data_IF_514925645398
#
_entry.id   IF_514925645398
#
_cell.length_a   1.000
_cell.length_b   1.000
_cell.length_c   1.000
_cell.angle_alpha   90.00
_cell.angle_beta   90.00
_cell.angle_gamma   90.00
#
_symmetry.space_group_name_H-M   'P 1'
#
loop_
_entity.id
_entity.type
_entity.pdbx_description
1 polymer ?
#
# COMPACT_ATOMS: atom_id res chain seq x y z
N UNK A 1 -17.70 -17.69 -18.38
CA UNK A 1 -16.82 -18.52 -17.91
C UNK A 1 -16.87 -18.68 -16.19
N UNK A 2 -17.63 -19.52 -15.14
CA UNK A 2 -17.77 -19.83 -13.81
C UNK A 2 -15.94 -19.59 -13.90
N UNK A 3 -15.40 -18.90 -12.57
CA UNK A 3 -14.33 -19.55 -11.41
C UNK A 3 -14.69 -21.69 -11.34
N UNK A 4 -13.35 -22.14 -11.33
CA UNK A 4 -13.13 -22.99 -10.72
C UNK A 4 -13.36 -23.30 -9.07
N UNK A 5 -14.07 -24.07 -9.15
CA UNK A 5 -13.93 -23.99 -7.09
C UNK A 5 -12.06 -24.05 -6.55
N UNK A 6 -11.37 -24.59 -7.12
CA UNK A 6 -10.17 -24.88 -7.04
C UNK A 6 -9.72 -23.37 -6.76
N UNK A 7 -10.06 -22.43 -7.53
CA UNK A 7 -9.33 -21.10 -8.28
C UNK A 7 -9.81 -20.32 -6.95
N UNK A 8 -10.52 -20.71 -6.18
CA UNK A 8 -11.60 -19.90 -4.91
C UNK A 8 -10.63 -20.20 -3.82
N UNK A 9 -10.70 -21.44 -4.06
CA UNK A 9 -9.85 -21.91 -2.70
C UNK A 9 -8.42 -21.78 -2.56
N UNK A 10 -7.53 -21.12 -3.89
CA UNK A 10 -6.64 -20.94 -3.86
C UNK A 10 -6.31 -19.54 -3.46
N UNK A 11 -7.20 -18.20 -3.98
CA UNK A 11 -7.63 -17.11 -3.68
C UNK A 11 -7.55 -16.89 -2.60
N UNK A 12 -8.30 -17.84 -1.66
CA UNK A 12 -8.34 -17.97 -0.32
C UNK A 12 -7.64 -18.09 0.91
N UNK A 13 -6.90 -18.80 0.27
CA UNK A 13 -5.90 -19.76 0.62
C UNK A 13 -4.51 -18.26 1.11
N UNK A 14 -4.44 -17.94 -0.26
CA UNK A 14 -3.30 -16.78 0.06
C UNK A 14 -3.42 -15.75 0.41
N UNK A 15 -5.01 -15.40 0.32
CA UNK A 15 -5.36 -13.97 1.05
C UNK A 15 -5.18 -13.72 1.93
N UNK A 16 -5.48 -15.37 2.79
CA UNK A 16 -5.10 -15.44 4.54
C UNK A 16 -3.78 -15.76 4.68
N UNK A 17 -3.13 -16.20 4.30
CA UNK A 17 -1.60 -16.03 4.37
C UNK A 17 -1.15 -14.72 4.04
N UNK A 18 -1.75 -13.77 3.27
CA UNK A 18 -1.26 -12.20 3.02
C UNK A 18 -1.45 -11.17 4.65
N UNK A 19 -2.58 -11.65 4.96
CA UNK A 19 -3.20 -11.10 6.28
C UNK A 19 -2.54 -11.60 7.35
N UNK A 20 -1.86 -12.77 7.48
CA UNK A 20 -1.58 -13.54 8.47
C UNK A 20 -0.17 -12.68 8.22
N UNK A 21 1.11 -12.27 6.90
CA UNK A 21 1.51 -12.04 7.32
C UNK A 21 1.91 -10.44 7.43
N UNK A 22 1.00 -9.60 7.25
CA UNK A 22 0.83 -7.99 7.62
C UNK A 22 0.77 -8.38 8.85
N UNK A 23 -0.11 -9.10 9.58
CA UNK A 23 -0.20 -8.97 11.24
C UNK A 23 1.18 -9.38 11.81
N UNK A 24 1.71 -9.91 11.37
CA UNK A 24 3.10 -10.41 11.86
C UNK A 24 3.89 -9.00 11.77
N UNK A 25 4.34 -8.87 11.02
CA UNK A 25 4.85 -7.20 10.09
C UNK A 25 4.52 -6.49 10.83
N UNK A 26 2.93 -5.82 11.15
CA UNK A 26 2.36 -4.90 11.87
C UNK A 26 3.23 -4.86 13.54
N UNK A 27 2.76 -6.64 14.02
CA UNK A 27 3.30 -6.75 15.38
C UNK A 27 4.37 -6.25 16.03
N UNK A 28 5.51 -6.81 14.86
CA UNK A 28 7.15 -6.76 14.61
C UNK A 28 7.10 -5.38 15.25
N UNK A 29 6.61 -5.17 13.66
CA UNK A 29 7.46 -3.18 13.86
C UNK A 29 6.59 -2.61 14.81
N UNK A 30 5.69 -2.51 14.89
CA UNK A 30 4.90 -2.02 16.43
C UNK A 30 5.81 -1.94 17.61
N UNK A 31 5.55 -3.65 17.83
CA UNK A 31 6.08 -3.82 19.53
C UNK A 31 7.35 -4.73 19.80
N UNK A 32 8.21 -4.64 18.66
CA UNK A 32 9.58 -5.30 18.68
C UNK A 32 10.75 -4.62 18.38
N UNK A 33 10.58 -4.25 17.01
CA UNK A 33 11.27 -3.26 15.97
C UNK A 33 11.30 -1.56 17.29
N UNK A 34 12.88 -1.32 17.36
CA UNK A 34 12.96 0.37 18.16
C UNK A 34 12.93 1.13 16.58
N UNK A 35 12.10 1.45 16.09
CA UNK A 35 11.68 2.35 15.02
C UNK A 35 11.91 3.72 15.66
N UNK A 36 13.02 4.36 15.41
CA UNK A 36 13.11 5.38 16.17
C UNK A 36 11.91 6.75 15.34
N UNK A 37 11.04 7.26 15.79
CA UNK A 37 10.53 8.63 15.70
C UNK A 37 11.27 9.38 15.87
N UNK A 38 11.21 10.52 15.24
CA UNK A 38 12.00 11.78 15.97
C UNK A 38 10.54 12.83 16.59
N UNK A 39 10.68 13.43 17.41
CA UNK A 39 9.90 14.04 18.39
C UNK A 39 9.22 14.95 17.06
N UNK A 40 7.43 14.03 17.06
CA UNK A 40 6.90 14.88 16.14
C UNK A 40 5.53 15.33 16.59
N UNK A 41 6.05 16.44 17.44
CA UNK A 41 5.11 16.77 18.79
C UNK A 41 4.10 18.03 17.78
N UNK A 42 4.49 18.59 16.62
CA UNK A 42 3.68 19.43 15.96
C UNK A 42 2.89 18.46 15.00
N UNK A 43 1.71 18.83 14.29
CA UNK A 43 0.21 18.41 13.09
C UNK A 43 1.55 18.78 11.46
N UNK A 44 2.57 19.86 12.02
CA UNK A 44 3.18 20.06 10.52
C UNK A 44 3.98 19.14 10.75
N UNK A 45 5.39 18.74 11.50
CA UNK A 45 6.18 17.78 11.68
C UNK A 45 5.88 16.35 11.50
N UNK A 46 4.26 15.88 11.65
CA UNK A 46 3.88 14.86 11.77
C UNK A 46 3.46 14.04 9.73
N UNK A 47 3.02 15.37 9.30
CA UNK A 47 2.57 15.55 8.41
C UNK A 47 4.75 15.24 7.13
N UNK A 48 5.22 16.17 7.70
CA UNK A 48 6.15 15.88 6.96
C UNK A 48 7.01 14.43 7.20
N UNK A 49 6.84 13.68 8.31
CA UNK A 49 7.29 12.57 8.38
C UNK A 49 6.50 11.38 7.71
N UNK A 50 5.49 11.76 7.47
CA UNK A 50 4.75 11.01 6.49
C UNK A 50 4.64 10.79 5.25
N UNK A 51 4.81 11.59 4.72
CA UNK A 51 4.99 12.37 3.47
C UNK A 51 6.47 11.67 3.30
N UNK A 52 7.14 12.09 4.01
CA UNK A 52 8.73 11.25 3.45
C UNK A 52 8.54 9.91 3.22
N UNK A 53 8.04 9.11 4.65
CA UNK A 53 7.90 7.76 4.41
C UNK A 53 7.15 7.38 3.17
N UNK A 54 6.01 8.16 2.37
CA UNK A 54 5.24 7.73 1.32
C UNK A 54 6.22 7.34 0.16
N UNK A 55 7.19 7.80 0.27
CA UNK A 55 8.84 7.79 -1.03
C UNK A 55 8.10 6.82 -1.30
N UNK A 56 8.75 5.38 -0.16
CA UNK A 56 9.08 3.88 -0.25
C UNK A 56 7.32 2.92 -1.53
N UNK A 57 6.40 3.51 -0.79
CA UNK A 57 4.83 3.03 -1.84
C UNK A 57 5.42 3.65 -3.27
N UNK A 58 5.15 4.55 -2.93
CA UNK A 58 5.89 5.42 -4.63
C UNK A 58 6.38 5.03 -5.42
N UNK A 59 7.66 4.06 -4.97
CA UNK A 59 8.72 3.52 -5.91
C UNK A 59 8.21 2.37 -6.75
N UNK A 60 7.27 1.94 -5.76
CA UNK A 60 6.28 0.35 -6.38
C UNK A 60 5.81 0.79 -7.38
N UNK A 61 5.13 1.92 -7.47
CA UNK A 61 4.56 2.21 -8.64
C UNK A 61 5.32 2.54 -9.90
N UNK A 62 6.42 3.40 -9.30
CA UNK A 62 7.44 4.10 -10.54
C UNK A 62 8.10 2.52 -11.12
N UNK A 63 8.53 1.59 -10.35
CA UNK A 63 9.37 0.17 -10.74
C UNK A 63 8.31 -0.15 -12.27
N UNK A 64 6.87 -0.09 -11.86
CA UNK A 64 5.79 -0.87 -12.61
C UNK A 64 6.23 -0.11 -13.78
N UNK A 65 6.05 1.52 -13.71
CA UNK A 65 6.16 2.18 -15.12
C UNK A 65 7.39 2.43 -15.94
N UNK A 66 8.50 2.04 -14.92
CA UNK A 66 9.93 2.20 -15.96
C UNK A 66 9.87 0.45 -16.46
N UNK A 67 9.46 -0.56 -16.03
CA UNK A 67 9.00 -1.80 -16.73
C UNK A 67 8.22 -1.74 -18.19
N UNK A 68 7.19 -0.57 -18.09
CA UNK A 68 6.29 -0.63 -19.39
C UNK A 68 6.99 0.23 -20.25
N UNK A 69 7.62 1.10 -19.76
CA UNK A 69 8.33 2.59 -20.72
C UNK A 69 9.71 1.70 -21.45
N UNK A 70 10.64 0.69 -20.41
CA UNK A 70 11.57 0.04 -20.90
C UNK A 70 11.09 -1.16 -22.03
N UNK A 71 10.10 -1.95 -22.26
CA UNK A 71 9.55 -3.01 -22.88
C UNK A 71 9.02 -2.00 -24.13
N UNK A 72 8.24 -0.97 -23.88
CA UNK A 72 7.46 -0.27 -25.31
C UNK A 72 8.60 0.11 -25.81
N UNK A 73 10.03 0.49 -25.50
CA UNK A 73 11.25 1.04 -26.11
C UNK A 73 12.22 -0.02 -26.61
N UNK A 74 11.74 -1.10 -26.55
CA UNK A 74 12.64 -2.29 -27.14
C UNK A 74 11.72 -3.25 -28.02
N UNK A 75 10.34 -3.49 -27.98
CA UNK A 75 9.66 -4.26 -28.61
C UNK A 75 8.72 -3.50 -29.99
N UNK A 76 7.77 -4.13 -30.37
CA UNK A 76 6.55 -3.62 -31.18
C UNK A 76 5.81 -3.13 -30.71
N UNK A 77 5.69 -3.39 -29.23
CA UNK A 77 4.68 -2.90 -28.34
C UNK A 77 4.71 -1.22 -28.45
N UNK A 78 5.78 -0.56 -28.67
CA UNK A 78 6.12 1.12 -29.01
C UNK A 78 4.91 1.81 -29.33
N UNK A 79 3.96 1.25 -30.25
CA UNK A 79 3.27 2.38 -30.58
C UNK A 79 1.87 1.41 -29.76
N UNK A 80 1.24 1.93 -28.83
CA UNK A 80 0.07 1.43 -28.37
C UNK A 80 -1.63 1.45 -28.48
N UNK A 81 -1.41 2.78 -30.00
CA UNK A 81 -2.25 2.20 -30.52
C UNK A 81 -2.63 1.22 -32.01
N UNK A 82 -1.38 0.92 -32.22
CA UNK A 82 -1.71 -0.80 -33.19
C UNK A 82 -2.12 -1.43 -32.43
N UNK A 83 -1.94 -1.75 -31.46
CA UNK A 83 -2.36 -3.28 -30.84
C UNK A 83 -1.28 -4.19 -30.80
N UNK A 84 -0.19 -3.97 -31.11
CA UNK A 84 1.00 -5.11 -31.50
C UNK A 84 1.77 -4.71 -30.29
N UNK A 85 2.43 -5.85 -29.85
CA UNK A 85 2.99 -6.13 -28.82
C UNK A 85 2.24 -5.93 -27.58
N UNK A 86 1.13 -5.50 -27.18
CA UNK A 86 0.85 -5.36 -26.28
C UNK A 86 0.74 -5.89 -24.93
N UNK A 87 0.31 -7.58 -25.33
CA UNK A 87 0.61 -9.02 -24.82
C UNK A 87 1.67 -8.80 -23.89
N UNK A 88 2.77 -7.61 -24.49
CA UNK A 88 4.06 -8.02 -23.74
C UNK A 88 4.36 -6.81 -22.40
N UNK A 89 3.01 -5.98 -22.30
CA UNK A 89 2.86 -5.32 -21.02
C UNK A 89 1.84 -5.44 -20.52
N UNK A 90 1.10 -6.10 -21.17
CA UNK A 90 -0.15 -6.91 -20.28
C UNK A 90 -0.11 -6.69 -19.13
N UNK A 91 0.84 -7.77 -17.99
CA UNK A 91 1.08 -7.64 -16.82
C UNK A 91 1.21 -6.54 -16.21
N UNK A 92 2.37 -5.86 -16.41
CA UNK A 92 2.86 -4.73 -15.89
C UNK A 92 1.80 -3.18 -15.74
N UNK A 93 0.95 -3.36 -17.12
CA UNK A 93 -0.45 -2.32 -17.06
C UNK A 93 -1.53 -2.70 -15.98
N UNK A 94 -1.91 -4.12 -15.83
CA UNK A 94 -2.40 -4.87 -14.71
C UNK A 94 -1.64 -4.23 -13.54
N UNK A 95 -0.67 -4.82 -13.27
CA UNK A 95 0.59 -4.26 -12.18
C UNK A 95 -0.20 -2.79 -11.60
N UNK A 96 0.11 -1.89 -12.76
CA UNK A 96 0.27 -0.22 -12.34
C UNK A 96 -1.14 0.14 -11.74
N UNK A 97 -2.32 -0.39 -12.88
CA UNK A 97 -3.73 -0.03 -12.19
C UNK A 97 -3.87 -0.50 -10.78
N UNK A 98 -3.30 -1.96 -10.66
CA UNK A 98 -3.89 -1.95 -9.27
C UNK A 98 -2.94 -1.21 -8.23
N UNK A 99 -1.71 -1.22 -8.17
CA UNK A 99 -1.02 -0.42 -7.45
C UNK A 99 -1.50 1.47 -7.38
N UNK A 100 -1.75 1.97 -8.58
CA UNK A 100 -2.11 2.87 -8.51
C UNK A 100 -3.70 3.14 -7.36
N UNK A 101 -4.45 1.97 -7.58
CA UNK A 101 -5.33 1.99 -6.86
C UNK A 101 -4.90 2.07 -5.46
N UNK A 102 -4.63 0.94 -4.90
CA UNK A 102 -3.65 0.66 -3.60
C UNK A 102 -3.12 1.87 -3.50
N UNK A 103 -2.36 2.60 -4.02
CA UNK A 103 -1.39 3.77 -3.47
C UNK A 103 -2.45 4.61 -3.21
N UNK A 104 -3.23 5.02 -3.79
CA UNK A 104 -4.31 6.03 -3.24
C UNK A 104 -4.99 6.09 -1.78
N UNK A 105 -5.48 5.03 -2.24
CA UNK A 105 -6.22 4.75 -0.69
C UNK A 105 -5.04 4.78 0.66
N UNK A 106 -4.23 4.20 0.53
CA UNK A 106 -2.78 4.22 1.53
C UNK A 106 -2.27 5.79 2.24
N UNK A 107 -1.91 6.21 0.84
CA UNK A 107 -1.56 7.82 0.19
C UNK A 107 -3.19 8.55 1.72
N UNK A 108 -4.37 8.97 1.34
CA UNK A 108 -5.06 9.62 2.15
C UNK A 108 -5.39 8.86 3.47
N UNK A 109 -5.11 7.48 3.51
CA UNK A 109 -5.05 6.68 4.86
C UNK A 109 -4.09 7.40 5.64
N UNK A 110 -2.94 6.97 5.76
CA UNK A 110 -1.93 7.38 5.72
C UNK A 110 -1.54 8.62 6.57
N UNK A 111 -2.41 10.00 5.61
CA UNK A 111 -2.23 11.35 6.09
C UNK A 111 -3.40 11.67 6.93
N UNK A 112 -4.20 11.28 7.10
CA UNK A 112 -5.69 10.92 8.07
C UNK A 112 -4.70 10.13 9.19
N UNK A 113 -4.02 9.15 9.00
CA UNK A 113 -3.82 8.78 10.22
C UNK A 113 -2.63 9.51 11.49
N UNK A 114 -1.84 10.23 10.43
CA UNK A 114 -0.82 10.81 11.64
C UNK A 114 -1.89 11.98 12.28
N UNK A 115 -3.03 12.59 12.11
CA UNK A 115 -3.49 13.57 12.81
C UNK A 115 -4.16 13.01 13.65
N UNK A 116 -4.86 11.73 13.79
CA UNK A 116 -5.63 11.16 15.13
C UNK A 116 -5.00 10.77 15.92
N UNK A 117 -3.46 9.93 15.72
CA UNK A 117 -3.02 8.76 16.26
C UNK A 117 -1.77 9.51 17.51
N UNK A 118 -1.40 9.33 18.33
CA UNK A 118 -0.42 9.55 19.56
C UNK A 118 0.42 9.52 18.56
N UNK A 119 1.91 10.32 19.91
CA UNK A 119 3.03 10.09 19.09
C UNK A 119 3.78 8.58 19.09
N UNK A 120 3.83 8.06 20.37
CA UNK A 120 4.21 7.20 20.73
C UNK A 120 3.28 5.90 19.31
N UNK A 121 3.01 5.84 18.60
CA UNK A 121 1.80 5.15 17.52
C UNK A 121 2.02 5.89 16.10
N UNK A 122 2.79 7.17 15.76
CA UNK A 122 3.82 7.63 14.93
C UNK A 122 4.94 6.18 14.05
N UNK A 123 4.90 5.41 15.01
CA UNK A 123 5.99 3.89 14.29
C UNK A 123 4.80 3.27 13.64
N UNK A 124 3.98 3.88 13.46
CA UNK A 124 3.12 2.73 12.37
C UNK A 124 3.01 3.50 10.97
N UNK A 125 3.51 4.66 10.81
CA UNK A 125 3.86 5.13 9.53
C UNK A 125 4.58 4.56 8.59
N UNK A 126 6.50 4.55 9.15
CA UNK A 126 7.01 3.74 8.39
C UNK A 126 6.90 2.22 8.71
N UNK A 127 5.93 1.63 9.37
CA UNK A 127 5.65 -0.03 9.18
C UNK A 127 5.15 -0.05 8.45
N UNK A 128 4.34 0.49 8.11
CA UNK A 128 3.13 0.67 6.95
C UNK A 128 3.48 0.85 5.43
N UNK A 129 4.28 1.90 5.49
CA UNK A 129 4.95 1.94 4.18
C UNK A 129 6.14 0.55 4.05
N UNK A 130 6.89 0.25 4.91
CA UNK A 130 7.19 -0.85 4.44
C UNK A 130 6.67 -1.99 4.14
N UNK A 131 5.04 -2.07 5.16
CA UNK A 131 4.81 -3.40 4.31
C UNK A 131 4.29 -2.84 3.35
N UNK A 132 3.70 -1.84 2.42
CA UNK A 132 3.06 -1.07 1.35
C UNK A 132 3.90 -2.00 0.31
N UNK A 133 5.24 -1.50 0.77
CA UNK A 133 6.44 -2.19 -0.35
C UNK A 133 6.46 -3.19 -0.15
N UNK A 134 7.02 -4.26 1.10
CA UNK A 134 7.01 -5.89 0.30
C UNK A 134 5.63 -6.46 0.05
N UNK A 135 4.36 -5.64 0.29
CA UNK A 135 2.97 -6.20 -0.38
C UNK A 135 2.86 -6.25 -1.68
N UNK A 136 3.68 -4.99 -2.08
CA UNK A 136 3.83 -4.81 -3.50
C UNK A 136 4.96 -5.96 -3.75
N UNK A 137 6.29 -6.46 -3.64
CA UNK A 137 7.35 -6.94 -4.10
C UNK A 137 6.66 -8.34 -3.88
N UNK A 138 5.80 -8.72 -3.23
CA UNK A 138 5.54 -10.10 -3.18
C UNK A 138 3.59 -10.25 -4.09
N UNK A 139 3.53 -9.06 -4.10
CA UNK A 139 2.12 -9.34 -5.27
C UNK A 139 2.70 -9.35 -7.24
N UNK A 140 3.94 -8.55 -7.30
CA UNK A 140 4.81 -9.02 -8.46
C UNK A 140 5.36 -10.32 -8.29
N UNK A 141 6.21 -10.83 -7.50
CA UNK A 141 6.35 -12.14 -7.45
C UNK A 141 5.44 -12.89 -8.05
N UNK A 142 4.40 -13.27 -6.83
CA UNK A 142 3.18 -14.11 -7.29
C UNK A 142 2.36 -14.23 -8.14
N UNK A 143 2.37 -13.15 -8.85
CA UNK A 143 1.81 -12.91 -10.04
C UNK A 143 2.23 -13.09 -11.12
N UNK A 144 3.46 -13.08 -11.43
CA UNK A 144 4.64 -13.60 -12.41
C UNK A 144 4.54 -14.91 -12.55
N UNK A 145 4.08 -15.88 -11.28
CA UNK A 145 4.57 -17.19 -11.17
C UNK A 145 3.09 -18.13 -11.43
N UNK A 146 1.62 -17.09 -10.84
CA UNK A 146 0.35 -17.57 -11.25
C UNK A 146 -0.25 -16.21 -11.00
N UNK A 147 -1.18 -15.85 -11.66
CA UNK A 147 -2.47 -15.18 -11.71
C UNK A 147 -3.14 -15.13 -10.32
N UNK A 148 -3.68 -16.41 -9.37
CA UNK A 148 -4.06 -16.32 -8.20
C UNK A 148 -3.33 -16.09 -6.69
N UNK A 149 -1.88 -16.29 -7.50
CA UNK A 149 -1.02 -16.11 -6.28
C UNK A 149 -0.80 -14.54 -5.62
N UNK A 150 -1.33 -13.53 -6.41
CA UNK A 150 -1.08 -12.20 -6.20
C UNK A 150 -2.07 -12.20 -4.84
N UNK A 151 -2.97 -12.77 -4.18
CA UNK A 151 -4.05 -12.74 -3.42
C UNK A 151 -2.93 -12.39 -2.15
N UNK A 152 -2.20 -13.03 -2.03
CA UNK A 152 -1.15 -12.59 -0.52
C UNK A 152 -0.25 -11.51 -0.58
N UNK A 153 0.21 -10.72 -1.49
CA UNK A 153 0.74 -9.28 -1.86
C UNK A 153 -0.41 -7.86 -1.68
N UNK A 154 -1.55 -8.75 -2.49
CA UNK A 154 -2.84 -7.59 -2.52
C UNK A 154 -3.61 -7.73 -1.18
N UNK A 155 -3.53 -8.79 -0.16
CA UNK A 155 -3.95 -8.55 1.48
C UNK A 155 -3.11 -8.20 2.14
N UNK A 156 -1.69 -8.27 1.85
CA UNK A 156 -0.60 -7.46 2.55
C UNK A 156 -0.88 -5.82 2.59
N UNK A 157 -1.35 -5.08 1.47
CA UNK A 157 -1.99 -3.97 1.25
C UNK A 157 -3.25 -3.45 1.46
N UNK A 158 -4.14 -4.07 1.17
CA UNK A 158 -5.47 -3.79 1.08
C UNK A 158 -6.10 -3.56 2.57
N UNK A 159 -5.84 -4.96 3.12
CA UNK A 159 -6.18 -5.04 4.70
C UNK A 159 -5.87 -3.86 5.65
N UNK A 160 -4.95 -3.76 5.85
CA UNK A 160 -3.85 -2.72 6.77
C UNK A 160 -4.82 -1.37 5.97
N UNK A 161 -4.70 -0.85 5.09
CA UNK A 161 -5.54 0.46 4.20
C UNK A 161 -6.54 0.43 4.39
N UNK A 162 -7.43 -0.26 4.72
CA UNK A 162 -8.34 -0.30 4.70
C UNK A 162 -9.09 0.12 6.30
N UNK A 163 -8.11 -0.98 7.02
CA UNK A 163 -8.42 -0.57 8.62
C UNK A 163 -7.89 0.57 9.13
N UNK A 164 -6.57 1.25 8.28
CA UNK A 164 -6.38 2.43 8.83
C UNK A 164 -7.42 3.61 8.40
N UNK A 165 -8.12 3.16 6.97
CA UNK A 165 -9.43 3.91 6.76
C UNK A 165 -10.65 3.94 7.74
N UNK A 166 -10.96 2.83 7.74
CA UNK A 166 -11.98 2.46 9.23
C UNK A 166 -11.70 3.19 10.25
N UNK A 167 -10.55 3.20 10.75
CA UNK A 167 -9.61 3.33 12.19
C UNK A 167 -9.88 5.39 12.24
N UNK A 168 -9.54 5.80 11.02
CA UNK A 168 -10.01 7.64 10.72
C UNK A 168 -11.47 7.81 10.57
N UNK A 169 -12.77 6.76 9.79
CA UNK A 169 -13.61 7.33 9.92
C UNK A 169 -14.03 7.20 11.75
N UNK A 170 -13.94 6.40 11.91
CA UNK A 170 -14.32 6.25 13.58
C UNK A 170 -13.89 7.16 14.45
N UNK A 171 -13.03 7.73 14.09
CA UNK A 171 -11.63 8.89 15.02
C UNK A 171 -12.52 10.42 14.71
N UNK A 172 -12.78 10.43 13.53
CA UNK A 172 -13.43 11.17 12.99
C UNK A 172 -15.01 11.75 13.60
N UNK A 173 -16.02 10.73 13.22
CA UNK A 173 -17.00 10.72 14.41
C UNK A 173 -17.67 10.82 15.62
N UNK A 174 -16.18 10.31 16.38
CA UNK A 174 -16.09 10.34 17.96
C UNK A 174 -15.43 11.91 18.53
N UNK A 175 -14.10 12.18 17.58
CA UNK A 175 -13.53 13.32 18.04
C UNK A 175 -13.96 14.42 17.11
N UNK A 176 -14.93 14.46 16.13
CA UNK A 176 -15.27 15.23 15.12
C UNK A 176 -13.75 15.85 14.55
N UNK A 177 -14.33 17.13 13.38
CA UNK A 177 -13.05 17.55 12.31
C UNK A 177 -12.26 18.37 12.89
N UNK A 178 -12.52 19.48 14.44
CA UNK A 178 -11.62 19.69 15.11
C UNK A 178 -10.75 19.31 16.12
N UNK A 179 -10.78 18.11 16.17
CA UNK A 179 -9.78 17.63 16.84
C UNK A 179 -8.00 17.88 16.83
N UNK A 180 -7.30 18.41 17.16
CA UNK A 180 -5.92 18.51 17.67
C UNK A 180 -5.75 20.16 16.35
N UNK A 181 -6.93 20.90 16.30
CA UNK A 181 -7.04 21.98 15.46
C UNK A 181 -6.62 23.14 16.55
N UNK A 182 -7.13 23.21 17.71
CA UNK A 182 -7.25 24.25 18.52
C UNK A 182 -6.16 24.46 19.79
N UNK A 183 -5.14 23.72 19.58
CA UNK A 183 -3.63 23.17 20.78
C UNK A 183 -2.96 24.32 20.65
N UNK A 184 -2.52 24.84 18.89
CA UNK A 184 -1.91 26.12 18.31
C UNK A 184 -2.13 27.15 18.28
N UNK A 185 -3.37 27.91 18.47
CA UNK A 185 -3.95 29.02 18.23
C UNK A 185 -3.87 29.93 19.61
N UNK A 186 -3.08 29.14 20.84
CA UNK A 186 -2.88 30.70 22.26
C UNK A 186 -1.05 30.05 22.32
#
# INVERSE_FOLDING_TARGET
>A
MRSLPEDRTTVRTYGALGVGIAGLILFLGYFVLPIPVPAVDTLTARLVFTIRWQTLPVLTLMAGIIHVANTRLQTSAIDPLSGRGEHLVGFYKRYIRNTQEQLSLHLIGQLALCTFVNLESMTLIPTFAFLFLIGRIVFWIGYKRNPLHRGTGFAMTFFPTLLTILFCIISLFISGPNFLIHDNLT
#
